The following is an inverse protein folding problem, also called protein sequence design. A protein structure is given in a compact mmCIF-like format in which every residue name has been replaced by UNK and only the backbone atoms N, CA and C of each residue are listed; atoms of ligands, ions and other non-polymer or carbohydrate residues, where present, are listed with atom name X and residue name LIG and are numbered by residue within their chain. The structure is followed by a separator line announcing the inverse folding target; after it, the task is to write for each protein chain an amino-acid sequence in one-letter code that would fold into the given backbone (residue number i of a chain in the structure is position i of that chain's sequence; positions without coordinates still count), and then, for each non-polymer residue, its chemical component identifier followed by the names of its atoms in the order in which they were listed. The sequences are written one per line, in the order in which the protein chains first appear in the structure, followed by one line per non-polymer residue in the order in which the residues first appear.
data_IF_835333706029
#
_entry.id   IF_835333706029
#
_cell.length_a   1.000
_cell.length_b   1.000
_cell.length_c   1.000
_cell.angle_alpha   90.00
_cell.angle_beta   90.00
_cell.angle_gamma   90.00
#
_symmetry.space_group_name_H-M   'P 1'
#
loop_
_entity.id
_entity.type
_entity.pdbx_description
1 polymer ?
#
# COMPACT_ATOMS: atom_id res chain seq x y z
N UNK A 1 17.25 4.15 -14.46
CA UNK A 1 18.02 3.47 -13.27
C UNK A 1 17.84 3.73 -11.98
N UNK A 2 17.49 4.81 -11.52
CA UNK A 2 16.70 5.12 -10.66
C UNK A 2 15.88 4.78 -9.98
N UNK A 3 14.96 4.97 -10.59
CA UNK A 3 13.32 3.87 -9.95
C UNK A 3 14.10 2.47 -9.34
N UNK A 4 14.52 1.68 -10.09
CA UNK A 4 15.30 0.42 -9.78
C UNK A 4 16.09 0.84 -8.83
N UNK A 5 16.92 1.42 -8.22
CA UNK A 5 17.47 1.99 -7.19
C UNK A 5 16.75 1.93 -5.67
N UNK A 6 15.30 3.34 -6.24
CA UNK A 6 14.82 3.46 -5.27
C UNK A 6 14.06 1.70 -4.63
N UNK A 7 13.44 1.17 -5.72
CA UNK A 7 12.84 -0.38 -5.36
C UNK A 7 13.58 -1.20 -4.83
N UNK A 8 14.98 -1.36 -5.22
CA UNK A 8 16.21 -2.22 -4.69
C UNK A 8 16.18 -1.72 -2.83
N UNK A 9 16.34 -0.08 -2.88
CA UNK A 9 16.31 0.25 -1.63
C UNK A 9 14.96 -0.15 -0.44
N UNK A 10 14.01 -0.03 -1.19
CA UNK A 10 12.93 -0.60 -0.16
C UNK A 10 12.76 -2.02 -0.27
N UNK A 11 13.40 -2.85 -0.99
CA UNK A 11 13.40 -4.48 -1.01
C UNK A 11 14.55 -4.64 0.16
N UNK A 12 15.77 -4.15 0.03
CA UNK A 12 16.77 -4.47 1.05
C UNK A 12 16.65 -3.97 2.59
N UNK A 13 15.47 -2.78 2.87
CA UNK A 13 15.07 -2.33 4.14
C UNK A 13 14.22 -3.80 4.40
N UNK A 14 13.16 -3.81 3.65
CA UNK A 14 12.23 -5.00 3.85
C UNK A 14 12.91 -5.93 4.53
N UNK A 15 13.81 -6.88 4.06
CA UNK A 15 14.39 -8.15 4.29
C UNK A 15 15.38 -7.75 5.56
N UNK A 16 15.93 -6.71 5.57
CA UNK A 16 16.71 -6.06 7.05
C UNK A 16 15.95 -6.46 8.52
N UNK A 17 14.47 -5.46 7.88
CA UNK A 17 13.74 -5.35 9.18
C UNK A 17 12.95 -6.70 9.65
N UNK A 18 12.47 -6.81 8.75
CA UNK A 18 11.48 -7.83 8.58
C UNK A 18 11.74 -9.13 8.71
N UNK A 19 12.57 -9.18 7.65
CA UNK A 19 13.15 -10.86 8.33
C UNK A 19 14.54 -11.42 8.66
N UNK A 20 14.91 -9.98 9.17
CA UNK A 20 16.65 -10.46 9.90
C UNK A 20 16.60 -9.35 10.90
N UNK A 21 15.33 -8.87 11.80
CA UNK A 21 15.53 -8.18 12.34
C UNK A 21 16.54 -6.79 13.03
N UNK A 22 17.32 -6.66 12.19
CA UNK A 22 17.97 -5.64 12.14
C UNK A 22 17.34 -4.13 11.96
N UNK A 23 17.47 -3.95 13.24
CA UNK A 23 17.08 -2.85 13.59
C UNK A 23 18.10 -1.65 13.32
N UNK A 24 18.44 -0.31 13.29
CA UNK A 24 19.66 0.28 13.30
C UNK A 24 19.18 1.92 13.98
N UNK A 25 19.74 2.55 14.73
CA UNK A 25 19.56 3.52 15.35
C UNK A 25 19.88 4.29 13.98
N UNK A 26 18.99 5.98 13.89
CA UNK A 26 19.30 6.87 12.72
C UNK A 26 20.41 7.47 13.42
N UNK A 27 21.34 7.46 12.26
CA UNK A 27 22.81 8.31 12.53
C UNK A 27 23.21 8.77 11.32
N UNK A 28 23.75 10.19 10.97
CA UNK A 28 24.60 10.38 9.93
C UNK A 28 24.90 9.80 9.01
N UNK A 29 25.52 8.70 9.30
CA UNK A 29 26.12 7.56 8.53
C UNK A 29 24.98 6.70 7.34
N UNK A 30 23.82 6.19 8.41
CA UNK A 30 22.80 5.68 8.19
C UNK A 30 21.93 6.58 6.84
N UNK A 31 21.57 7.84 6.67
CA UNK A 31 21.07 8.63 6.51
C UNK A 31 22.05 9.13 5.32
N UNK A 32 23.76 8.86 5.33
CA UNK A 32 24.51 8.68 3.99
C UNK A 32 24.18 7.10 3.30
N UNK A 33 24.14 6.85 4.14
CA UNK A 33 23.67 5.24 3.31
C UNK A 33 22.62 5.23 2.16
N UNK A 34 21.43 5.35 2.84
CA UNK A 34 20.39 5.16 2.31
C UNK A 34 20.43 6.22 0.94
N UNK A 35 21.03 7.46 0.99
CA UNK A 35 21.20 8.11 0.25
C UNK A 35 22.10 7.53 -1.08
N UNK A 36 23.17 7.24 -0.74
CA UNK A 36 24.17 6.62 -0.74
C UNK A 36 23.17 5.34 -2.24
N UNK A 37 22.28 4.28 -1.66
CA UNK A 37 21.51 3.27 -2.22
C UNK A 37 20.52 3.96 -3.09
N UNK A 38 20.21 5.07 -3.37
CA UNK A 38 19.29 5.98 -4.27
C UNK A 38 20.36 6.65 -5.49
N UNK A 39 21.08 7.10 -5.09
CA UNK A 39 22.09 7.78 -6.19
C UNK A 39 23.20 6.84 -6.60
N UNK A 40 23.16 5.68 -6.36
CA UNK A 40 24.43 4.54 -7.33
C UNK A 40 24.12 4.38 -8.27
N UNK A 41 25.19 4.42 -9.26
CA UNK A 41 25.09 4.27 -10.42
C UNK A 41 24.46 5.16 -11.37
N UNK A 42 23.95 6.64 -11.24
CA UNK A 42 23.33 7.52 -11.68
C UNK A 42 23.98 8.19 -12.52
N UNK A 43 25.45 8.77 -12.45
CA UNK A 43 26.40 9.41 -12.87
C UNK A 43 25.61 11.05 -13.14
N UNK A 44 25.81 11.07 -14.13
CA UNK A 44 25.17 12.89 -14.28
C UNK A 44 24.21 13.33 -14.30
N UNK A 45 23.06 12.03 -14.36
CA UNK A 45 21.48 12.73 -13.75
C UNK A 45 21.62 12.47 -12.10
N UNK A 46 22.17 12.35 -11.81
CA UNK A 46 22.18 12.78 -10.28
C UNK A 46 22.97 13.93 -9.88
N UNK A 47 22.29 15.23 -9.68
CA UNK A 47 23.34 16.37 -8.68
C UNK A 47 24.23 16.06 -7.41
N UNK A 48 24.39 15.57 -6.77
CA UNK A 48 25.14 14.70 -5.79
C UNK A 48 26.14 13.68 -6.01
N UNK A 49 26.74 13.92 -5.16
CA UNK A 49 27.45 12.61 -4.66
C UNK A 49 27.25 12.07 -3.48
N UNK A 50 26.73 10.44 -4.43
CA UNK A 50 25.71 9.43 -3.65
C UNK A 50 26.65 9.12 -2.09
N UNK A 51 25.93 9.53 -1.09
CA UNK A 51 26.16 9.41 0.30
C UNK A 51 27.41 10.46 1.28
N UNK A 52 27.11 11.33 0.16
CA UNK A 52 28.35 12.75 1.07
C UNK A 52 27.20 13.82 1.05
N UNK A 53 27.21 14.69 2.00
CA UNK A 53 26.77 15.98 2.14
C UNK A 53 27.13 17.12 1.15
N UNK A 54 26.19 18.28 0.68
CA UNK A 54 26.51 19.01 0.08
C UNK A 54 27.82 19.94 0.34
N UNK A 55 28.78 20.58 -0.66
CA UNK A 55 29.46 21.37 -0.01
C UNK A 55 29.13 22.90 -1.06
N UNK A 56 27.84 22.86 -0.95
CA UNK A 56 27.34 24.29 -1.33
C UNK A 56 26.06 24.79 -1.06
N UNK A 57 25.39 26.02 -1.42
CA UNK A 57 24.71 26.19 -0.94
C UNK A 57 23.07 26.14 -1.58
N UNK A 58 22.33 25.66 -1.18
CA UNK A 58 21.10 24.92 -2.70
C UNK A 58 19.49 25.86 -1.88
N UNK A 59 18.90 26.02 -3.19
CA UNK A 59 17.47 26.74 -2.97
C UNK A 59 16.75 25.91 -3.53
N UNK A 60 15.94 25.58 -2.56
CA UNK A 60 14.59 24.73 -2.52
C UNK A 60 13.37 25.31 -2.89
N UNK A 61 12.85 25.35 -4.04
CA UNK A 61 11.74 26.43 -4.49
C UNK A 61 11.94 28.29 -3.53
N UNK A 62 11.32 28.21 -2.70
CA UNK A 62 10.95 29.57 -2.40
C UNK A 62 12.17 29.64 -0.88
N UNK A 63 12.68 28.76 -0.69
CA UNK A 63 13.38 28.34 0.61
C UNK A 63 15.02 28.15 0.56
N UNK A 64 15.36 29.22 1.80
CA UNK A 64 17.27 28.83 1.65
C UNK A 64 17.36 27.84 2.12
N UNK A 65 17.83 26.56 2.01
CA UNK A 65 18.87 25.82 3.15
C UNK A 65 19.78 26.28 3.57
N UNK A 66 19.88 25.55 5.15
CA UNK A 66 20.90 25.77 5.49
C UNK A 66 22.41 26.02 5.09
N UNK A 67 23.47 27.26 5.39
CA UNK A 67 24.63 26.97 5.06
C UNK A 67 25.11 25.82 5.19
N UNK A 68 26.03 24.95 4.14
CA UNK A 68 26.15 23.95 3.99
C UNK A 68 27.40 23.62 4.99
N UNK A 69 28.32 24.59 5.60
CA UNK A 69 28.98 24.20 6.69
C UNK A 69 28.36 23.55 7.92
N UNK A 70 27.21 23.95 8.31
CA UNK A 70 26.60 23.66 9.19
C UNK A 70 25.99 22.39 9.07
N UNK A 71 25.79 21.73 7.87
CA UNK A 71 25.14 20.40 7.41
C UNK A 71 25.06 19.30 8.26
N UNK A 72 26.58 19.07 8.60
CA UNK A 72 26.58 18.14 8.98
C UNK A 72 26.52 18.18 10.83
N UNK A 73 26.69 19.34 11.33
CA UNK A 73 26.37 19.42 12.85
C UNK A 73 24.80 19.36 12.70
N UNK A 74 23.96 20.19 11.97
CA UNK A 74 22.24 20.06 11.94
C UNK A 74 21.71 18.72 11.91
N UNK A 75 22.25 17.73 11.01
CA UNK A 75 22.05 16.15 10.89
C UNK A 75 22.61 15.29 12.35
N UNK A 76 23.69 15.55 12.49
CA UNK A 76 24.31 14.74 13.48
C UNK A 76 23.12 15.55 15.02
N UNK A 77 22.95 16.79 15.28
CA UNK A 77 22.16 17.28 16.44
C UNK A 77 20.53 16.53 15.90
N UNK A 78 20.46 16.46 15.01
CA UNK A 78 18.41 15.52 14.39
C UNK A 78 18.96 14.39 14.96
N UNK A 79 19.77 13.70 14.73
CA UNK A 79 20.07 12.15 14.83
C UNK A 79 20.10 12.02 16.83
N UNK A 80 21.09 12.47 17.37
CA UNK A 80 20.93 13.05 18.74
C UNK A 80 19.45 13.02 19.05
N UNK A 81 19.00 13.96 18.77
CA UNK A 81 17.79 14.19 19.17
C UNK A 81 16.49 13.34 19.23
N UNK A 82 16.57 12.35 17.89
CA UNK A 82 15.78 11.95 17.66
C UNK A 82 15.87 10.33 18.58
N UNK A 83 17.26 10.08 18.64
CA UNK A 83 17.23 9.28 19.74
C UNK A 83 16.87 9.46 20.83
N UNK A 84 16.81 11.05 21.59
CA UNK A 84 16.64 10.88 23.19
C UNK A 84 15.40 11.13 22.98
N UNK A 85 14.53 11.85 22.27
CA UNK A 85 12.69 12.27 22.28
C UNK A 85 12.35 10.98 22.34
N UNK A 86 12.83 9.71 21.20
CA UNK A 86 11.72 8.59 20.66
C UNK A 86 11.92 7.50 21.36
N UNK A 87 13.10 7.73 22.50
CA UNK A 87 13.72 6.57 22.87
C UNK A 87 14.11 5.03 22.15
N UNK A 88 15.42 5.41 20.99
CA UNK A 88 15.00 4.35 20.26
C UNK A 88 15.66 3.70 20.88
N UNK A 89 14.85 2.10 20.54
CA UNK A 89 15.30 0.81 21.14
C UNK A 89 14.31 0.04 22.28
N UNK A 90 13.58 0.82 22.84
CA UNK A 90 12.88 1.21 23.78
C UNK A 90 11.33 0.45 23.84
N UNK A 91 10.85 -0.38 23.51
CA UNK A 91 8.98 -0.50 23.29
C UNK A 91 8.58 0.49 22.95
N UNK A 92 9.31 1.44 21.69
CA UNK A 92 8.27 2.56 21.02
C UNK A 92 6.93 1.94 20.32
N UNK A 93 6.09 2.92 20.92
CA UNK A 93 4.63 2.83 20.64
C UNK A 93 4.61 2.86 19.15
N UNK A 94 3.39 2.21 18.65
CA UNK A 94 3.00 2.46 17.26
C UNK A 94 2.53 4.04 16.81
N UNK A 95 2.01 4.83 17.78
CA UNK A 95 2.13 5.88 17.13
C UNK A 95 3.23 7.32 17.49
N UNK A 96 3.91 6.64 18.46
CA UNK A 96 5.22 7.12 18.56
C UNK A 96 6.51 6.90 17.39
N UNK A 97 6.38 5.96 16.68
CA UNK A 97 6.95 5.56 15.39
C UNK A 97 6.72 6.64 14.23
N UNK A 98 4.92 6.34 14.25
CA UNK A 98 4.52 7.17 13.22
C UNK A 98 4.42 8.98 13.18
N UNK A 99 4.31 9.10 14.66
CA UNK A 99 5.18 10.97 14.79
C UNK A 99 6.29 11.20 14.24
N UNK A 100 7.51 10.01 14.72
CA UNK A 100 8.22 10.00 14.58
C UNK A 100 8.75 9.79 12.52
N UNK A 101 8.63 9.11 12.13
CA UNK A 101 8.57 8.70 10.89
C UNK A 101 8.44 10.45 9.99
N UNK A 102 6.92 11.05 10.41
CA UNK A 102 6.84 12.44 10.06
C UNK A 102 7.71 13.23 10.14
N UNK A 103 8.14 13.73 11.32
CA UNK A 103 8.88 14.77 12.11
C UNK A 103 10.31 14.39 11.15
N UNK A 104 10.51 13.22 11.18
CA UNK A 104 12.30 12.66 10.51
C UNK A 104 12.10 13.35 9.02
N UNK A 105 11.20 12.73 8.49
CA UNK A 105 10.64 13.35 7.33
C UNK A 105 11.16 14.75 6.74
N UNK A 106 10.26 15.37 7.48
CA UNK A 106 10.51 17.18 7.34
C UNK A 106 11.61 17.74 7.56
N UNK A 107 12.31 17.27 9.02
CA UNK A 107 13.78 17.57 9.40
C UNK A 107 14.59 17.31 8.06
N UNK A 108 14.69 16.63 7.57
CA UNK A 108 15.36 16.03 6.56
C UNK A 108 15.30 17.01 5.26
N UNK A 109 13.86 17.07 5.06
CA UNK A 109 13.57 18.30 3.33
C UNK A 109 14.20 19.85 3.95
N UNK A 110 13.90 20.24 5.35
CA UNK A 110 14.54 21.58 5.84
C UNK A 110 16.01 21.51 5.70
N UNK A 111 16.71 20.52 6.66
CA UNK A 111 18.76 20.63 6.70
C UNK A 111 18.90 20.83 5.00
N UNK A 112 17.77 19.76 4.17
CA UNK A 112 18.70 19.74 2.65
C UNK A 112 20.16 19.07 2.32
N UNK A 113 20.42 17.92 3.05
CA UNK A 113 21.78 17.97 3.78
C UNK A 113 22.56 17.37 2.11
N UNK A 114 21.91 16.89 0.95
CA UNK A 114 22.38 16.32 0.02
C UNK A 114 22.35 17.28 -1.25
N UNK A 115 23.09 17.41 -2.31
CA UNK A 115 23.24 18.42 -3.67
C UNK A 115 21.26 17.73 -4.49
N UNK A 116 21.27 16.57 -4.34
CA UNK A 116 19.81 16.12 -5.10
C UNK A 116 19.69 14.94 -4.04
N UNK A 117 18.29 14.36 -4.05
CA UNK A 117 18.14 12.80 -3.93
C UNK A 117 17.42 13.37 -2.42
N UNK A 118 17.63 14.79 -1.61
CA UNK A 118 16.61 14.45 -0.64
C UNK A 118 15.03 14.18 0.15
N UNK A 119 14.51 14.04 -0.98
CA UNK A 119 12.70 13.76 -0.63
C UNK A 119 12.98 12.43 -1.30
N UNK A 120 13.63 12.40 -2.06
CA UNK A 120 14.07 10.61 -1.96
C UNK A 120 14.33 9.70 -1.04
N UNK A 121 15.51 10.52 -0.43
CA UNK A 121 16.10 10.11 1.10
C UNK A 121 15.57 10.26 2.36
N UNK A 122 14.69 11.20 2.75
CA UNK A 122 13.28 11.50 3.37
C UNK A 122 12.15 10.46 3.54
N UNK A 123 11.66 10.17 2.29
CA UNK A 123 10.34 9.09 2.17
C UNK A 123 11.23 7.67 2.66
N UNK A 124 12.85 7.82 1.95
CA UNK A 124 13.23 6.10 2.59
C UNK A 124 13.35 6.21 4.13
N UNK A 125 13.82 7.30 4.88
CA UNK A 125 13.88 7.01 5.90
C UNK A 125 12.36 7.14 6.72
N UNK A 126 11.52 7.18 6.19
CA UNK A 126 9.77 7.93 6.82
C UNK A 126 9.66 6.10 6.48
N UNK A 127 9.65 5.72 5.51
CA UNK A 127 9.26 3.90 5.38
C UNK A 127 10.34 2.91 6.00
N UNK A 128 11.97 3.07 5.97
CA UNK A 128 12.04 2.57 7.31
C UNK A 128 11.90 2.87 8.75
N UNK A 129 11.37 3.88 9.09
CA UNK A 129 10.84 4.10 10.48
C UNK A 129 9.16 3.39 10.82
N UNK A 130 8.49 3.64 9.94
CA UNK A 130 7.32 2.63 9.61
C UNK A 130 7.21 1.50 9.28
N UNK A 131 8.40 1.11 8.63
CA UNK A 131 8.33 -0.91 8.76
C UNK A 131 8.82 -1.39 10.33
N UNK A 132 9.36 -0.26 11.34
CA UNK A 132 9.44 -0.89 12.51
C UNK A 132 8.32 -0.96 13.42
N UNK A 133 7.06 -0.56 12.86
CA UNK A 133 5.95 -0.64 13.39
C UNK A 133 5.81 -2.10 13.50
N UNK A 134 6.01 -3.15 12.43
CA UNK A 134 5.56 -4.27 12.29
C UNK A 134 4.48 -4.41 11.79
N UNK A 135 4.14 -3.39 10.83
CA UNK A 135 2.29 -3.48 9.67
C UNK A 135 2.87 -4.37 8.78
N UNK A 136 2.67 -4.39 7.63
CA UNK A 136 2.79 -5.17 6.57
C UNK A 136 3.41 -4.07 6.01
N UNK A 137 4.31 -4.20 4.58
CA UNK A 137 5.21 -3.58 4.28
C UNK A 137 4.48 -2.23 3.48
N UNK A 138 2.91 -2.58 2.83
CA UNK A 138 2.17 -2.12 2.48
C UNK A 138 1.72 -0.29 2.88
N UNK A 139 1.85 -0.82 4.30
CA UNK A 139 1.46 0.15 5.33
C UNK A 139 2.53 1.45 5.53
N UNK A 140 3.77 0.95 4.87
CA UNK A 140 4.77 1.84 5.24
C UNK A 140 5.17 2.49 3.95
N UNK A 141 4.24 2.61 2.88
CA UNK A 141 4.25 3.38 1.63
C UNK A 141 3.33 4.69 1.68
N UNK A 142 2.47 4.64 2.74
CA UNK A 142 0.78 5.18 2.57
C UNK A 142 1.11 6.83 2.80
N UNK A 143 2.04 7.14 3.65
CA UNK A 143 3.00 8.53 3.49
C UNK A 143 3.46 8.93 2.43
N UNK A 144 4.72 8.65 1.72
CA UNK A 144 5.26 9.27 0.34
C UNK A 144 3.69 9.06 -0.64
N UNK A 145 3.13 7.65 -0.44
CA UNK A 145 1.77 8.21 -1.90
C UNK A 145 1.14 9.13 -1.18
N UNK A 146 0.38 9.06 -0.11
CA UNK A 146 -0.23 10.62 0.19
C UNK A 146 0.23 12.11 -0.44
N UNK A 147 1.25 12.19 0.43
CA UNK A 147 1.99 13.38 -0.40
C UNK A 147 2.41 13.73 -1.28
N UNK A 148 2.84 12.68 -2.44
CA UNK A 148 2.56 12.75 -4.03
C UNK A 148 0.71 12.82 -4.89
N UNK A 149 -0.24 12.55 -3.81
CA UNK A 149 -1.18 12.65 -4.90
C UNK A 149 -1.84 13.79 -4.02
N UNK A 150 -1.56 14.27 -2.83
CA UNK A 150 -1.66 15.91 -2.39
C UNK A 150 -0.46 17.10 -2.44
N UNK A 151 -0.03 16.29 -3.59
CA UNK A 151 1.45 17.00 -3.73
C UNK A 151 1.45 18.34 -3.41
N UNK A 152 0.44 19.76 -4.13
CA UNK A 152 0.51 20.87 -4.09
C UNK A 152 0.26 21.14 -2.35
N UNK A 153 -0.54 20.56 -1.89
CA UNK A 153 -0.70 20.40 -0.36
C UNK A 153 0.15 20.28 0.79
N UNK A 154 1.00 18.72 0.50
CA UNK A 154 2.04 18.95 1.17
C UNK A 154 3.17 19.87 1.06
N UNK A 155 3.39 20.26 0.06
CA UNK A 155 4.49 21.89 -0.19
C UNK A 155 3.90 22.88 0.80
N UNK A 156 2.91 23.08 0.66
CA UNK A 156 1.91 24.39 1.56
C UNK A 156 2.26 23.63 2.81
N UNK A 157 1.78 22.50 3.19
CA UNK A 157 2.13 22.43 4.59
C UNK A 157 3.47 22.01 5.27
N UNK A 158 4.43 21.93 4.62
CA UNK A 158 5.99 21.92 4.70
C UNK A 158 6.35 23.74 4.36
N UNK A 159 5.73 24.50 3.97
CA UNK A 159 6.20 25.76 4.12
C UNK A 159 5.92 26.96 5.36
N UNK A 160 4.39 26.26 5.25
CA UNK A 160 3.15 27.10 6.67
C UNK A 160 4.11 26.55 7.76
N UNK A 161 4.91 24.85 8.50
CA UNK A 161 5.47 24.54 9.19
C UNK A 161 6.90 25.01 9.70
N UNK A 162 7.26 25.53 8.18
CA UNK A 162 8.86 25.85 8.47
C UNK A 162 8.67 28.21 8.33
N UNK A 163 7.60 28.63 8.14
CA UNK A 163 7.49 30.02 8.70
C UNK A 163 6.62 30.03 10.23
N UNK A 164 5.76 29.33 10.49
CA UNK A 164 5.47 29.16 11.72
C UNK A 164 6.37 28.97 12.94
N UNK A 165 7.44 28.05 12.84
CA UNK A 165 8.34 27.30 13.40
C UNK A 165 7.24 26.10 14.33
N UNK A 166 6.12 25.58 13.40
CA UNK A 166 5.65 24.61 13.98
C UNK A 166 4.66 23.33 13.12
N UNK A 167 5.13 22.73 13.43
CA UNK A 167 4.64 21.03 12.98
C UNK A 167 3.55 20.40 13.00
N UNK A 168 2.67 21.63 13.68
CA UNK A 168 1.06 20.71 14.11
C UNK A 168 0.21 20.55 13.37
N UNK A 169 0.18 21.62 12.72
CA UNK A 169 -0.45 21.64 10.93
C UNK A 169 -0.09 20.37 10.29
N UNK A 170 1.14 20.36 9.87
CA UNK A 170 1.37 19.25 8.73
C UNK A 170 1.46 17.81 9.41
N UNK A 171 1.66 17.36 10.69
CA UNK A 171 1.09 16.26 11.81
C UNK A 171 0.14 15.96 11.62
N UNK A 172 -0.79 16.81 11.57
CA UNK A 172 -2.25 17.10 11.44
C UNK A 172 -2.79 16.55 10.18
N UNK A 173 -2.26 16.91 9.72
CA UNK A 173 -2.42 16.56 7.59
C UNK A 173 -1.83 15.21 7.39
N UNK A 174 -0.47 15.02 7.84
CA UNK A 174 0.00 13.46 7.65
C UNK A 174 -0.96 12.45 7.88
N UNK A 175 -0.74 12.86 9.68
CA UNK A 175 -2.03 11.36 10.06
C UNK A 175 -2.88 11.56 9.47
N UNK A 176 -4.08 12.33 9.85
CA UNK A 176 -5.17 12.02 8.47
C UNK A 176 -4.78 11.62 7.08
N UNK A 177 -3.96 11.93 6.69
CA UNK A 177 -3.87 10.78 5.47
C UNK A 177 -3.37 9.93 5.28
N UNK A 178 -2.27 9.50 6.44
CA UNK A 178 -1.73 7.92 7.20
C UNK A 178 -3.11 7.01 7.40
N UNK A 179 -4.16 7.47 8.43
CA UNK A 179 -5.49 6.43 8.66
C UNK A 179 -6.53 6.55 7.64
N UNK A 180 -6.23 7.28 6.61
CA UNK A 180 -7.23 7.51 5.39
C UNK A 180 -6.62 6.00 4.67
N UNK A 181 -5.39 6.43 3.63
CA UNK A 181 -4.57 5.08 3.43
C UNK A 181 -4.85 3.74 4.20
N UNK A 182 -4.56 3.83 5.59
CA UNK A 182 -4.73 2.41 6.20
C UNK A 182 -6.29 1.72 6.21
N UNK A 183 -7.39 2.30 6.38
CA UNK A 183 -8.71 2.54 5.67
C UNK A 183 -8.80 2.09 4.88
N UNK A 184 -8.36 2.46 3.30
CA UNK A 184 -8.31 2.40 2.34
C UNK A 184 -7.66 0.47 1.76
N UNK A 185 -6.45 0.45 2.75
CA UNK A 185 -5.85 -0.95 2.62
C UNK A 185 -6.68 -1.87 3.61
N UNK A 186 -7.40 -1.80 4.58
CA UNK A 186 -8.19 -2.53 5.09
C UNK A 186 -9.16 -3.11 4.20
N UNK A 187 -9.68 -1.71 3.21
CA UNK A 187 -11.03 -2.16 2.51
C UNK A 187 -10.62 -2.95 1.66
N UNK A 188 -9.41 -2.95 0.88
CA UNK A 188 -8.88 -3.38 0.16
C UNK A 188 -8.50 -5.05 0.65
N UNK A 189 -7.87 -5.00 1.31
CA UNK A 189 -7.45 -6.79 1.88
C UNK A 189 -8.84 -7.45 2.12
N UNK A 190 -9.75 -6.73 2.73
CA UNK A 190 -11.06 -7.60 3.26
C UNK A 190 -12.07 -7.75 1.96
N UNK A 191 -11.76 -7.19 1.17
CA UNK A 191 -12.29 -6.95 -0.58
C UNK A 191 -11.58 -8.30 -1.42
N UNK A 192 -10.20 -8.54 -1.41
CA UNK A 192 -9.53 -9.63 -1.76
C UNK A 192 -9.66 -10.88 -1.23
N UNK A 193 -9.62 -10.52 0.65
CA UNK A 193 -10.41 -11.70 1.37
C UNK A 193 -11.56 -12.67 0.78
N UNK A 194 -13.10 -11.66 0.84
CA UNK A 194 -13.97 -12.01 0.17
C UNK A 194 -13.89 -12.63 -1.02
N UNK A 195 -13.33 -12.20 -2.07
CA UNK A 195 -13.07 -13.25 -3.30
C UNK A 195 -12.44 -14.36 -3.14
N UNK A 196 -11.51 -14.38 -2.30
CA UNK A 196 -10.85 -15.74 -2.25
C UNK A 196 -11.25 -16.51 -1.35
N UNK A 197 -12.27 -16.00 -0.57
CA UNK A 197 -13.43 -17.25 -0.28
C UNK A 197 -14.63 -17.50 -0.68
N UNK A 198 -14.74 -16.70 -1.49
CA UNK A 198 -15.67 -17.30 -2.51
C UNK A 198 -15.61 -17.74 -3.51
N UNK A 199 -14.02 -17.83 -4.05
CA UNK A 199 -13.79 -19.03 -5.42
C UNK A 199 -13.45 -20.19 -4.47
N UNK A 200 -12.99 -19.82 -2.94
CA UNK A 200 -12.59 -21.43 -2.28
C UNK A 200 -14.02 -22.29 -1.74
N UNK A 201 -15.25 -21.62 -1.46
CA UNK A 201 -16.30 -22.01 -1.33
C UNK A 201 -17.10 -22.76 -2.36
N UNK A 202 -17.18 -22.10 -3.88
CA UNK A 202 -17.55 -22.48 -4.98
C UNK A 202 -16.41 -23.48 -5.12
N UNK A 203 -15.59 -24.26 -5.57
CA UNK A 203 -14.68 -25.17 -5.23
C UNK A 203 -14.79 -26.30 -4.20
N UNK A 204 -14.85 -25.84 -2.95
CA UNK A 204 -15.83 -27.10 -2.49
C UNK A 204 -17.47 -27.61 -2.46
N UNK A 205 -18.04 -26.63 -2.75
CA UNK A 205 -19.11 -26.49 -3.32
C UNK A 205 -19.47 -27.37 -4.34
N UNK A 206 -18.53 -27.55 -5.40
CA UNK A 206 -18.02 -28.71 -6.38
C UNK A 206 -17.41 -30.04 -5.76
N UNK A 207 -16.83 -30.05 -4.83
CA UNK A 207 -15.80 -31.40 -4.57
C UNK A 207 -16.56 -32.17 -4.39
N UNK A 208 -18.15 -32.57 -3.83
CA UNK A 208 -18.71 -33.65 -3.10
C UNK A 208 -19.67 -33.83 -4.11
N UNK A 209 -19.73 -33.52 -5.28
CA UNK A 209 -20.48 -34.19 -6.62
C UNK A 209 -20.04 -35.28 -7.22
N UNK A 210 -20.73 -36.09 -7.37
CA UNK A 210 -20.00 -37.04 -8.66
C UNK A 210 -20.38 -36.77 -10.11
N UNK A 211 -19.53 -36.72 -10.88
CA UNK A 211 -19.57 -36.13 -12.06
C UNK A 211 -19.71 -36.73 -13.46
N UNK A 212 -21.04 -37.33 -13.72
CA UNK A 212 -21.42 -38.06 -14.71
C UNK A 212 -21.23 -37.12 -16.33
N UNK A 213 -21.35 -35.93 -15.97
CA UNK A 213 -20.86 -35.06 -17.53
C UNK A 213 -19.72 -34.27 -18.01
N UNK A 214 -18.29 -33.98 -17.64
CA UNK A 214 -17.45 -33.19 -17.82
C UNK A 214 -17.54 -31.82 -17.81
N UNK A 215 -18.57 -31.47 -19.05
CA UNK A 215 -18.68 -30.35 -19.82
C UNK A 215 -19.84 -29.50 -18.98
N UNK A 216 -20.95 -30.08 -18.44
CA UNK A 216 -21.60 -29.44 -17.68
C UNK A 216 -21.06 -29.04 -16.70
N UNK A 217 -19.68 -29.93 -15.84
CA UNK A 217 -19.39 -29.18 -14.74
C UNK A 217 -18.17 -28.26 -14.81
N UNK A 218 -17.83 -28.26 -16.21
CA UNK A 218 -17.11 -27.02 -16.19
C UNK A 218 -18.01 -25.78 -16.62
N UNK A 219 -18.83 -25.66 -17.35
CA UNK A 219 -19.50 -24.55 -17.78
C UNK A 219 -20.12 -24.18 -16.43
N UNK A 220 -20.90 -24.64 -15.36
CA UNK A 220 -21.40 -24.28 -14.34
C UNK A 220 -20.46 -23.58 -13.58
N UNK A 221 -19.18 -24.11 -13.18
CA UNK A 221 -18.08 -23.90 -12.36
C UNK A 221 -17.53 -22.51 -12.69
N UNK A 222 -17.80 -22.27 -14.24
CA UNK A 222 -16.66 -21.46 -14.82
C UNK A 222 -17.68 -20.35 -15.06
N UNK A 223 -19.27 -20.71 -15.46
CA UNK A 223 -20.30 -19.50 -14.76
C UNK A 223 -20.41 -18.58 -13.49
N UNK A 224 -20.33 -19.31 -12.60
CA UNK A 224 -20.54 -18.67 -11.06
C UNK A 224 -19.30 -18.34 -10.97
N UNK A 225 -18.30 -18.61 -10.91
CA UNK A 225 -16.83 -18.08 -11.23
C UNK A 225 -16.51 -16.44 -11.60
N UNK A 226 -17.61 -16.12 -13.06
CA UNK A 226 -17.53 -15.35 -13.84
C UNK A 226 -18.49 -14.23 -13.39
N UNK A 227 -19.65 -14.45 -12.43
CA UNK A 227 -20.82 -13.44 -12.07
C UNK A 227 -20.00 -12.49 -10.70
N UNK A 228 -19.74 -11.34 -11.44
CA UNK A 228 -19.36 -10.08 -9.96
C UNK A 228 -20.12 -10.10 -9.16
N UNK A 229 -19.80 -10.45 -8.05
CA UNK A 229 -20.12 -10.78 -6.57
C UNK A 229 -21.49 -9.84 -6.00
N UNK A 230 -21.60 -8.57 -6.78
CA UNK A 230 -23.04 -8.05 -6.28
C UNK A 230 -23.39 -7.47 -7.21
N UNK A 231 -23.68 -7.88 -8.53
CA UNK A 231 -24.63 -7.82 -9.44
C UNK A 231 -25.60 -8.91 -9.54
N UNK A 232 -26.92 -8.15 -9.84
CA UNK A 232 -27.88 -9.25 -10.35
C UNK A 232 -28.18 -8.80 -11.86
N UNK A 233 -28.46 -10.13 -12.14
CA UNK A 233 -28.17 -10.47 -13.93
C UNK A 233 -29.79 -11.71 -14.11
N UNK A 234 -29.84 -11.18 -15.05
CA UNK A 234 -31.19 -12.02 -15.97
C UNK A 234 -30.65 -13.21 -16.21
N UNK A 235 -31.06 -14.17 -16.84
CA UNK A 235 -31.38 -15.69 -17.68
C UNK A 235 -29.70 -14.78 -18.91
N UNK A 236 -30.39 -14.04 -19.62
CA UNK A 236 -29.51 -13.95 -21.02
C UNK A 236 -28.03 -13.02 -20.39
N UNK A 237 -28.60 -12.19 -19.77
CA UNK A 237 -27.41 -11.47 -19.13
C UNK A 237 -26.49 -12.46 -18.80
N UNK A 238 -26.48 -13.24 -17.92
CA UNK A 238 -25.69 -14.46 -17.25
C UNK A 238 -25.02 -15.00 -18.65
N UNK A 239 -25.35 -15.77 -19.48
CA UNK A 239 -24.86 -16.57 -20.91
C UNK A 239 -24.26 -15.98 -21.59
N UNK A 240 -24.36 -14.47 -21.59
CA UNK A 240 -23.56 -13.51 -22.12
C UNK A 240 -22.70 -12.82 -21.50
N UNK A 241 -22.35 -13.10 -20.19
CA UNK A 241 -21.71 -12.75 -19.48
C UNK A 241 -20.06 -12.01 -19.80
N UNK A 242 -19.58 -13.21 -20.90
CA UNK A 242 -18.32 -12.97 -21.44
C UNK A 242 -18.36 -14.02 -22.43
N UNK A 243 -17.38 -13.38 -23.56
CA UNK A 243 -17.13 -14.65 -24.60
C UNK A 243 -16.83 -16.14 -24.56
N UNK A 244 -16.18 -16.64 -23.12
CA UNK A 244 -16.11 -17.68 -22.93
C UNK A 244 -17.43 -18.60 -22.36
N UNK A 245 -18.19 -17.83 -21.89
CA UNK A 245 -19.59 -18.28 -21.13
C UNK A 245 -20.34 -18.34 -22.45
N UNK A 246 -20.60 -17.02 -23.41
CA UNK A 246 -21.32 -16.70 -24.74
C UNK A 246 -20.97 -18.18 -25.24
N UNK A 247 -19.66 -18.46 -25.11
CA UNK A 247 -19.13 -19.69 -26.06
C UNK A 247 -19.79 -21.34 -25.44
N UNK A 248 -19.67 -21.47 -24.22
CA UNK A 248 -20.23 -22.79 -24.01
C UNK A 248 -21.71 -23.07 -23.77
N UNK A 249 -22.41 -21.40 -23.69
CA UNK A 249 -24.02 -21.52 -24.01
C UNK A 249 -23.91 -21.57 -25.00
N UNK A 250 -24.06 -21.24 -25.91
CA UNK A 250 -24.07 -21.45 -27.33
C UNK A 250 -24.46 -23.05 -28.07
N UNK A 251 -24.26 -23.82 -27.41
CA UNK A 251 -24.40 -25.16 -27.76
C UNK A 251 -25.53 -25.62 -27.36
N UNK A 252 -26.18 -25.24 -25.85
CA UNK A 252 -27.25 -25.77 -25.22
C UNK A 252 -28.30 -25.00 -25.56
N UNK A 253 -29.62 -25.82 -25.02
CA UNK A 253 -31.13 -25.49 -25.16
C UNK A 253 -31.19 -24.63 -24.19
N UNK A 254 -32.25 -23.74 -23.88
CA UNK A 254 -32.63 -22.83 -22.57
C UNK A 254 -32.75 -23.58 -21.53
N UNK A 255 -33.21 -24.85 -21.90
CA UNK A 255 -34.03 -26.03 -20.97
C UNK A 255 -32.69 -26.26 -20.13
N UNK A 256 -31.43 -26.43 -20.50
CA UNK A 256 -30.24 -27.08 -19.84
C UNK A 256 -29.83 -25.57 -19.03
N UNK A 257 -29.68 -24.33 -19.84
CA UNK A 257 -29.55 -23.13 -19.10
C UNK A 257 -30.26 -22.95 -17.65
N UNK A 258 -31.34 -23.12 -17.72
CA UNK A 258 -32.17 -23.09 -16.66
C UNK A 258 -31.84 -24.45 -15.79
N UNK A 259 -31.71 -25.39 -16.45
CA UNK A 259 -31.52 -26.59 -15.27
C UNK A 259 -29.86 -26.29 -14.22
N UNK A 260 -28.78 -26.08 -15.26
CA UNK A 260 -27.85 -25.09 -14.81
C UNK A 260 -27.86 -24.38 -13.98
N UNK A 261 -28.49 -22.84 -14.24
CA UNK A 261 -28.73 -22.28 -12.67
C UNK A 261 -29.89 -22.81 -11.73
N UNK A 262 -30.43 -23.64 -12.27
CA UNK A 262 -30.96 -24.07 -10.62
C UNK A 262 -30.01 -25.48 -10.29
N UNK A 263 -29.53 -26.11 -10.79
CA UNK A 263 -28.12 -26.98 -9.79
C UNK A 263 -27.61 -25.49 -8.86
N UNK A 264 -27.07 -24.93 -10.08
CA UNK A 264 -26.34 -23.62 -8.62
C UNK A 264 -26.96 -23.18 -7.89
N UNK A 265 -28.63 -22.55 -7.93
CA UNK A 265 -29.33 -22.92 -6.36
C UNK A 265 -29.58 -23.41 -5.63
N UNK A 266 -29.11 -24.59 -6.04
CA UNK A 266 -29.34 -26.30 -5.05
C UNK A 266 -28.01 -26.14 -4.49
N UNK A 267 -27.23 -25.51 -4.79
CA UNK A 267 -25.54 -25.84 -4.44
C UNK A 267 -25.47 -24.66 -3.36
N UNK A 268 -26.53 -24.04 -3.18
CA UNK A 268 -26.79 -22.58 -2.93
C UNK A 268 -25.22 -21.65 -3.09
N UNK A 269 -24.87 -21.57 -4.37
CA UNK A 269 -24.23 -20.89 -5.09
C UNK A 269 -24.64 -19.76 -5.64
N UNK A 270 -26.20 -18.78 -6.16
CA UNK A 270 -27.11 -18.62 -6.74
C UNK A 270 -28.31 -18.42 -5.76
N UNK A 271 -28.18 -17.25 -5.93
CA UNK A 271 -30.29 -16.71 -5.62
C UNK A 271 -30.83 -15.63 -6.36
N UNK A 272 -31.85 -15.81 -6.73
CA UNK A 272 -32.81 -15.62 -7.34
C UNK A 272 -33.65 -14.11 -6.76
N UNK A 273 -33.47 -13.01 -7.06
CA UNK A 273 -33.92 -11.63 -6.86
C UNK A 273 -35.20 -11.56 -7.91
N UNK A 274 -35.86 -11.52 -7.44
CA UNK A 274 -37.17 -10.94 -8.51
C UNK A 274 -37.03 -12.13 -9.89
N UNK A 275 -36.98 -11.81 -10.96
CA UNK A 275 -36.29 -12.54 -12.10
C UNK A 275 -35.12 -12.57 -12.72
N UNK A 276 -34.14 -11.88 -11.83
CA UNK A 276 -32.40 -11.95 -11.83
C UNK A 276 -32.04 -12.73 -11.29
N UNK A 277 -30.77 -12.90 -11.03
CA UNK A 277 -29.60 -13.97 -10.15
C UNK A 277 -28.47 -13.43 -9.39
N UNK A 278 -28.21 -13.34 -8.73
CA UNK A 278 -26.97 -13.01 -8.06
C UNK A 278 -25.78 -14.22 -7.18
N UNK A 279 -24.77 -14.03 -7.03
CA UNK A 279 -23.95 -14.89 -6.03
C UNK A 279 -24.61 -14.86 -4.64
N UNK A 280 -24.92 -16.39 -3.97
CA UNK A 280 -25.25 -16.19 -3.00
C UNK A 280 -24.08 -15.48 -1.58
N UNK A 281 -23.68 -14.35 -2.01
CA UNK A 281 -22.23 -14.30 -0.89
C UNK A 281 -22.64 -13.84 0.14
N UNK A 282 -23.79 -14.16 0.96
CA UNK A 282 -24.55 -13.49 2.65
C UNK A 282 -23.77 -14.76 3.00
N UNK A 283 -23.73 -16.26 3.11
CA UNK A 283 -22.73 -17.35 4.15
C UNK A 283 -21.61 -16.53 4.23
N UNK A 284 -20.71 -16.28 3.24
CA UNK A 284 -19.69 -15.38 3.39
C UNK A 284 -19.32 -14.19 4.54
N UNK A 285 -20.68 -13.44 4.49
CA UNK A 285 -20.62 -12.08 5.40
C UNK A 285 -20.38 -12.27 6.72
N UNK A 286 -21.23 -13.27 7.20
CA UNK A 286 -21.00 -14.34 8.67
C UNK A 286 -19.96 -14.78 8.89
N UNK A 287 -18.65 -15.18 8.31
CA UNK A 287 -17.51 -15.94 8.13
C UNK A 287 -16.44 -14.90 7.99
N UNK A 288 -16.75 -13.10 7.56
CA UNK A 288 -15.93 -12.20 7.57
C UNK A 288 -15.95 -11.18 9.34
N UNK A 289 -14.32 -11.19 9.58
CA UNK A 289 -14.28 -10.23 10.78
C UNK A 289 -15.48 -9.10 10.89
N UNK A 290 -16.48 -8.89 12.13
CA UNK A 290 -16.90 -7.63 11.85
C UNK A 290 -16.03 -6.60 11.96
N UNK A 291 -16.50 -5.70 11.52
CA UNK A 291 -16.23 -4.24 11.42
C UNK A 291 -16.86 -3.86 12.51
N UNK A 292 -15.89 -4.02 13.73
CA UNK A 292 -16.03 -3.10 15.39
C UNK A 292 -16.16 -1.61 15.40
N UNK A 293 -17.69 -1.16 15.35
CA UNK A 293 -17.97 0.59 15.14
C UNK A 293 -16.87 1.19 16.30
#
# INVERSE_FOLDING_TARGET
MEVKNILAAFNELLREIVVEDKVRIITPELIKDFHRMIGQNLGNHFDAIPGRFRDDNRVVGRYLAPDYKFVPELVDTLCNWLKQEFHYGDGQSFSTLVIQAMITHVYIEWIHPFGDGNGRTGRLLEFYILLRTGLPSIVSHILSNFYNQTRPEYYRQLDMAQKNRNLSAFIKYATQGFRDGLNENLNLIQQSQFVIFWHNYIYEAFADIKYTKRDSFKRKRELILSIPINKELDVDQLIELNPSIAKKYATVNRATVLRDIKELQELNLLIKIGRKYTPNTKILKAMMPSKKA
#
